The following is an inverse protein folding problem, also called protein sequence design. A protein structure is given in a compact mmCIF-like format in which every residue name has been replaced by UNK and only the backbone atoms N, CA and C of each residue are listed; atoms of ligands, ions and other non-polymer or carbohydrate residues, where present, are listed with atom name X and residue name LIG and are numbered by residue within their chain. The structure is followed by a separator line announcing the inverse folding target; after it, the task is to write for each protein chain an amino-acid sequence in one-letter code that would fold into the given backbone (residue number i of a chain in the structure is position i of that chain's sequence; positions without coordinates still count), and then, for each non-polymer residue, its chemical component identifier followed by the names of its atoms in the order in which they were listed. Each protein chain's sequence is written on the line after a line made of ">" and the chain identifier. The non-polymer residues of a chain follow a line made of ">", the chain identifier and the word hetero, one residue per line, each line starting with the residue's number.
data_IF_206163837310
#
_entry.id   IF_206163837310
#
_cell.length_a   1.000
_cell.length_b   1.000
_cell.length_c   1.000
_cell.angle_alpha   90.00
_cell.angle_beta   90.00
_cell.angle_gamma   90.00
#
_symmetry.space_group_name_H-M   'P 1'
#
loop_
_entity.id
_entity.type
_entity.pdbx_description
1 polymer ?
#
# COMPACT_ATOMS: atom_id res chain seq x y z
N UNK A 1 -9.56 -13.00 -14.37
CA UNK A 1 -8.84 -11.99 -13.10
C UNK A 1 -9.10 -10.83 -12.70
N UNK A 2 -9.15 -10.18 -11.80
CA UNK A 2 -10.06 -9.00 -11.16
C UNK A 2 -9.08 -8.64 -10.30
N UNK A 3 -8.52 -6.76 -10.92
CA UNK A 3 -7.71 -6.47 -10.42
C UNK A 3 -7.93 -4.85 -10.59
N UNK A 4 -7.14 -3.92 -9.82
CA UNK A 4 -7.85 -2.10 -9.83
C UNK A 4 -6.75 -1.37 -9.38
N UNK A 5 -6.12 -0.73 -10.75
CA UNK A 5 -5.38 0.29 -10.12
C UNK A 5 -5.92 1.72 -10.66
N UNK A 6 -5.69 2.82 -9.56
CA UNK A 6 -6.05 3.91 -9.96
C UNK A 6 -5.28 4.97 -9.51
N UNK A 7 -5.21 6.03 -10.02
CA UNK A 7 -4.13 7.06 -9.21
C UNK A 7 -3.39 7.56 -10.48
N UNK A 8 -1.77 7.96 -10.01
CA UNK A 8 -1.11 8.43 -10.94
C UNK A 8 -0.02 7.44 -11.01
N UNK A 9 0.29 6.84 -11.84
CA UNK A 9 1.29 5.40 -12.37
C UNK A 9 1.39 4.52 -11.54
N UNK A 10 0.11 3.72 -11.29
CA UNK A 10 0.16 2.80 -10.50
C UNK A 10 -0.32 1.39 -10.83
N UNK A 11 0.57 0.30 -10.27
CA UNK A 11 0.34 -1.28 -11.57
C UNK A 11 -0.27 -2.27 -9.88
N UNK A 12 -1.08 -2.79 -10.11
CA UNK A 12 -1.95 -3.66 -9.64
C UNK A 12 -1.75 -4.71 -10.76
N UNK A 13 -0.57 -5.89 -9.94
CA UNK A 13 -0.08 -6.96 -11.31
C UNK A 13 -0.32 -8.51 -10.80
N UNK A 14 -1.60 -9.04 -9.84
CA UNK A 14 -1.93 -9.98 -9.34
C UNK A 14 -3.34 -9.94 -9.04
N UNK A 15 -3.39 -10.66 -9.18
CA UNK A 15 -5.44 -11.15 -9.16
C UNK A 15 -6.27 -10.37 -7.77
N UNK A 16 -6.89 -10.00 -8.06
CA UNK A 16 -7.93 -9.47 -7.11
C UNK A 16 -7.00 -8.65 -5.85
N UNK A 17 -5.95 -7.83 -6.31
CA UNK A 17 -4.84 -6.73 -5.95
C UNK A 17 -6.01 -5.34 -5.97
N UNK A 18 -5.65 -4.76 -5.49
CA UNK A 18 -6.21 -3.18 -5.57
C UNK A 18 -5.20 -1.99 -5.38
N UNK A 19 -4.83 -1.56 -6.29
CA UNK A 19 -3.66 -0.34 -5.87
C UNK A 19 -4.31 0.88 -6.08
N UNK A 20 -3.90 2.05 -5.31
CA UNK A 20 -4.00 3.23 -5.78
C UNK A 20 -2.75 4.35 -5.13
N UNK A 21 -3.18 5.48 -5.46
CA UNK A 21 -1.88 6.58 -4.74
C UNK A 21 -1.28 7.06 -6.05
N UNK A 22 -0.35 7.18 -5.92
CA UNK A 22 0.97 7.71 -6.82
C UNK A 22 2.31 6.50 -6.88
N UNK A 23 2.51 6.23 -8.03
CA UNK A 23 4.15 5.63 -8.01
C UNK A 23 4.45 4.49 -7.14
N UNK A 24 3.41 3.08 -6.54
CA UNK A 24 3.45 2.23 -6.64
C UNK A 24 4.75 1.27 -6.52
N UNK A 25 5.28 0.33 -5.13
CA UNK A 25 5.89 -0.32 -5.34
C UNK A 25 5.39 -1.74 -5.80
N UNK A 26 5.26 -2.44 -6.75
CA UNK A 26 5.06 -3.58 -7.49
C UNK A 26 4.74 -4.48 -6.25
N UNK A 27 4.18 -5.44 -6.26
CA UNK A 27 4.20 -6.52 -5.62
C UNK A 27 4.97 -7.66 -6.20
N UNK A 28 6.33 -8.01 -5.57
CA UNK A 28 7.49 -8.88 -5.62
C UNK A 28 6.58 -9.70 -5.91
N UNK A 29 5.83 -10.71 -5.72
CA UNK A 29 5.32 -12.15 -5.67
C UNK A 29 5.89 -12.69 -7.32
N UNK A 30 6.79 -13.81 -6.88
CA UNK A 30 6.62 -14.68 -8.53
C UNK A 30 5.50 -15.08 -8.75
N UNK A 31 4.14 -15.09 -8.82
CA UNK A 31 3.47 -15.96 -8.74
C UNK A 31 2.70 -15.41 -10.20
N UNK A 32 1.84 -16.07 -11.18
CA UNK A 32 1.25 -15.83 -12.38
C UNK A 32 0.61 -14.49 -11.52
N UNK A 33 0.57 -13.39 -12.72
CA UNK A 33 -0.76 -12.21 -13.00
C UNK A 33 -1.96 -12.52 -12.60
N UNK A 34 -2.64 -13.90 -12.74
CA UNK A 34 -3.60 -14.43 -13.02
C UNK A 34 -4.24 -14.99 -11.43
N UNK A 35 -2.76 -15.63 -10.84
CA UNK A 35 -3.27 -15.69 -9.22
C UNK A 35 -3.19 -14.49 -7.98
N UNK A 36 -3.29 -14.71 -6.96
CA UNK A 36 -3.21 -13.60 -6.34
C UNK A 36 -1.58 -13.79 -5.72
N UNK A 37 -1.17 -12.61 -5.38
CA UNK A 37 0.23 -12.66 -5.23
C UNK A 37 0.91 -12.29 -3.47
N UNK A 38 1.76 -11.06 -3.39
CA UNK A 38 1.67 -11.44 -1.84
C UNK A 38 0.87 -10.31 -1.35
N UNK A 39 -0.22 -9.37 -1.66
CA UNK A 39 -0.90 -8.26 -1.03
C UNK A 39 -2.34 -7.97 -1.67
N UNK A 40 -3.27 -7.80 -1.10
CA UNK A 40 -4.43 -7.45 -1.62
C UNK A 40 -4.44 -5.90 -2.19
N UNK A 41 -4.14 -5.05 -0.81
CA UNK A 41 -3.80 -3.62 -1.47
C UNK A 41 -2.42 -2.85 -1.18
N UNK A 42 -2.40 -1.73 -1.93
CA UNK A 42 -1.53 -1.43 -1.96
C UNK A 42 -1.59 -0.08 -2.31
N UNK A 43 -1.45 1.06 -1.62
CA UNK A 43 -1.00 2.13 -1.41
C UNK A 43 0.20 2.92 -1.49
N UNK A 44 0.02 3.62 -3.02
CA UNK A 44 1.43 4.10 -3.05
C UNK A 44 1.39 5.40 -3.07
N UNK A 45 2.83 5.93 -2.41
CA UNK A 45 3.35 7.35 -1.97
C UNK A 45 4.03 7.86 -3.02
N UNK A 46 5.03 6.76 -4.34
CA UNK A 46 6.32 7.01 -5.10
C UNK A 46 6.37 8.58 -5.41
N UNK A 47 7.13 9.29 -6.00
CA UNK A 47 6.84 10.53 -6.60
C UNK A 47 8.09 10.60 -8.10
N UNK A 48 8.09 9.53 -8.80
CA UNK A 48 8.77 9.38 -9.79
C UNK A 48 8.95 7.96 -9.99
N UNK A 49 8.78 7.51 -11.33
CA UNK A 49 9.35 6.14 -11.90
C UNK A 49 11.02 5.93 -10.95
N UNK A 50 12.03 6.47 -10.51
CA UNK A 50 12.54 5.76 -10.38
C UNK A 50 13.23 6.56 -8.77
N UNK A 51 11.44 6.30 -7.67
CA UNK A 51 11.40 7.00 -6.31
C UNK A 51 9.99 6.23 -6.06
N UNK A 52 9.73 5.19 -6.62
CA UNK A 52 8.26 4.32 -6.33
C UNK A 52 8.65 4.45 -4.63
N UNK A 53 7.59 4.20 -4.20
CA UNK A 53 7.43 4.14 -2.41
C UNK A 53 6.01 3.56 -2.20
N UNK A 54 6.05 2.93 -1.18
CA UNK A 54 4.45 2.13 -0.78
C UNK A 54 4.15 3.29 0.85
N UNK A 55 3.24 3.51 0.49
CA UNK A 55 2.55 3.89 2.33
C UNK A 55 2.07 2.79 3.25
N UNK A 56 1.58 2.16 2.35
CA UNK A 56 0.22 1.17 3.37
C UNK A 56 0.44 -0.31 2.11
N UNK A 57 1.05 -1.30 2.73
CA UNK A 57 0.26 -2.58 2.32
C UNK A 57 -0.47 -3.40 3.09
N UNK A 58 -1.10 -4.47 2.40
CA UNK A 58 -2.12 -5.27 3.46
C UNK A 58 -2.12 -6.64 2.71
N UNK A 59 -1.53 -7.87 3.46
CA UNK A 59 -1.21 -8.80 2.95
C UNK A 59 -2.15 -9.95 3.02
N UNK A 60 -2.21 -11.19 2.20
CA UNK A 60 -3.22 -12.05 2.37
C UNK A 60 -3.64 -12.78 3.74
N UNK A 61 -3.02 -12.35 4.67
CA UNK A 61 -2.64 -12.86 6.04
C UNK A 61 -3.47 -12.15 6.84
N UNK A 62 -3.39 -10.93 6.28
CA UNK A 62 -4.07 -9.94 6.88
C UNK A 62 -3.30 -8.70 8.05
N UNK A 63 -1.85 -8.93 7.37
CA UNK A 63 -0.93 -8.11 8.35
C UNK A 63 -0.57 -6.66 7.21
N UNK A 64 -1.03 -5.94 8.01
CA UNK A 64 -0.58 -4.46 7.49
C UNK A 64 0.54 -4.19 7.58
N UNK A 65 1.04 -3.42 7.15
CA UNK A 65 2.85 -2.51 6.42
C UNK A 65 3.00 -0.88 6.28
N UNK A 66 3.07 -0.61 7.33
CA UNK A 66 3.12 1.24 7.38
C UNK A 66 4.32 1.04 6.49
N UNK A 67 4.81 2.20 6.25
CA UNK A 67 6.17 3.07 6.25
C UNK A 67 6.24 4.14 6.61
N UNK A 68 5.18 5.05 7.73
CA UNK A 68 4.97 5.75 8.64
C UNK A 68 4.66 5.37 10.32
N UNK A 69 4.39 6.41 10.44
CA UNK A 69 3.48 5.81 11.74
C UNK A 69 1.85 5.61 12.01
N UNK A 70 1.43 5.43 12.72
CA UNK A 70 0.27 5.78 13.21
C UNK A 70 -0.24 6.48 14.49
N UNK A 71 -1.19 7.34 14.09
CA UNK A 71 -1.52 7.98 14.90
C UNK A 71 -3.02 8.06 15.24
N UNK A 72 -3.12 8.12 16.47
CA UNK A 72 -4.61 7.76 17.18
C UNK A 72 -4.70 9.18 18.23
N UNK A 73 -6.85 9.32 17.83
CA UNK A 73 -6.99 10.52 18.64
C UNK A 73 -6.88 11.88 18.12
N UNK A 74 -7.02 11.84 16.22
CA UNK A 74 -6.69 12.95 15.76
C UNK A 74 -8.08 13.74 15.68
N UNK A 75 -9.20 12.79 15.75
CA UNK A 75 -10.20 13.55 15.04
C UNK A 75 -10.29 13.98 13.43
N UNK A 76 -10.71 15.38 12.91
CA UNK A 76 -10.70 15.73 12.03
C UNK A 76 -9.57 16.37 11.58
N UNK A 77 -8.05 16.77 12.33
CA UNK A 77 -7.41 17.23 12.39
C UNK A 77 -5.92 16.14 13.00
N UNK A 78 -5.35 16.51 11.67
CA UNK A 78 -4.04 15.41 11.36
C UNK A 78 -3.33 15.97 11.95
N UNK A 79 -3.14 17.42 12.48
CA UNK A 79 -1.74 17.80 13.47
C UNK A 79 -1.97 17.51 15.23
N UNK A 80 -3.00 16.59 15.02
CA UNK A 80 -3.42 16.54 16.30
C UNK A 80 -3.60 14.76 16.69
N UNK A 81 -3.85 14.36 17.75
CA UNK A 81 -3.35 12.63 18.39
C UNK A 81 -1.82 11.91 18.42
N UNK A 82 -2.13 11.25 19.03
CA UNK A 82 -0.98 10.74 19.28
C UNK A 82 -0.20 9.29 18.69
N UNK A 83 1.31 9.59 18.39
CA UNK A 83 1.67 8.52 17.33
C UNK A 83 2.27 7.96 18.25
N UNK A 84 2.10 6.35 17.36
CA UNK A 84 2.01 5.17 18.03
C UNK A 84 3.81 4.91 17.60
N UNK A 85 4.60 4.19 18.41
CA UNK A 85 5.67 4.25 18.50
C UNK A 85 6.35 2.60 17.10
N UNK A 86 7.27 2.37 16.48
CA UNK A 86 7.46 1.27 15.70
C UNK A 86 7.92 0.52 17.09
N UNK A 87 8.46 0.44 17.64
CA UNK A 87 8.57 -0.50 18.43
C UNK A 87 7.90 -0.38 19.99
N UNK A 88 6.91 -1.55 20.14
CA UNK A 88 6.24 -1.70 21.22
C UNK A 88 6.14 -2.87 22.18
#
# INVERSE_FOLDING_TARGET
>A
MASHAAGTVTIANHASQYTFGEYNVEDSSSASALARGNYIEIVGNGTASNAKSNARALDWNGNEYLNGYIYVGCGNDSTNGTRIPHDI
#
